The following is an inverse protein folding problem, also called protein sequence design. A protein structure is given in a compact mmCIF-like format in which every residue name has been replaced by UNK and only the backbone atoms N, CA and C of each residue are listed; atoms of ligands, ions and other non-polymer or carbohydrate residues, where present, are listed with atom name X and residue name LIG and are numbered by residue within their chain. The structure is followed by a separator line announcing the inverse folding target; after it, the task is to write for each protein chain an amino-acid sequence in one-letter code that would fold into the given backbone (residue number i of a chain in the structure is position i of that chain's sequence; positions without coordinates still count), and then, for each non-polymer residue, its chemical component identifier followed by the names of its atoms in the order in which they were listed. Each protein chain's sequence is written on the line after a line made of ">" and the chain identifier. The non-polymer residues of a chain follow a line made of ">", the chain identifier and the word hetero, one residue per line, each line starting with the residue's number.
data_IF_209153139351
#
_entry.id   IF_209153139351
#
_cell.length_a   1.000
_cell.length_b   1.000
_cell.length_c   1.000
_cell.angle_alpha   90.00
_cell.angle_beta   90.00
_cell.angle_gamma   90.00
#
_symmetry.space_group_name_H-M   'P 1'
#
loop_
_entity.id
_entity.type
_entity.pdbx_description
1 polymer ?
#
# COMPACT_ATOMS: atom_id res chain seq x y z
N UNK A 1 -2.17 -31.60 -31.05
CA UNK A 1 -2.26 -30.26 -31.24
C UNK A 1 -3.41 -29.84 -31.11
N UNK A 2 -4.03 -29.01 -30.33
CA UNK A 2 -5.50 -28.03 -30.48
C UNK A 2 -5.11 -27.10 -29.71
N UNK A 3 -4.58 -26.14 -30.58
CA UNK A 3 -4.64 -24.64 -29.71
C UNK A 3 -5.94 -24.34 -29.66
N UNK A 4 -6.67 -24.18 -28.57
CA UNK A 4 -7.75 -23.71 -28.17
C UNK A 4 -7.60 -21.91 -28.52
N UNK A 5 -7.57 -21.65 -29.97
CA UNK A 5 -7.61 -20.20 -30.28
C UNK A 5 -9.12 -19.98 -29.39
N UNK A 6 -9.21 -19.35 -28.06
CA UNK A 6 -10.05 -18.47 -27.60
C UNK A 6 -10.16 -16.65 -28.31
N UNK A 7 -10.98 -16.43 -28.54
CA UNK A 7 -11.67 -15.41 -28.96
C UNK A 7 -11.04 -14.29 -27.82
N UNK A 8 -10.19 -13.19 -28.18
CA UNK A 8 -10.11 -12.20 -27.30
C UNK A 8 -11.32 -11.36 -27.81
N UNK A 9 -11.72 -11.16 -27.19
CA UNK A 9 -13.87 -10.66 -26.69
C UNK A 9 -12.79 -9.45 -26.37
N UNK A 10 -13.45 -8.00 -27.04
CA UNK A 10 -12.80 -6.59 -26.57
C UNK A 10 -13.63 -6.21 -25.78
N UNK A 11 -12.80 -6.39 -24.43
CA UNK A 11 -13.69 -5.60 -23.07
C UNK A 11 -14.44 -4.39 -23.34
N UNK A 12 -15.75 -3.97 -23.33
CA UNK A 12 -16.60 -3.01 -23.71
C UNK A 12 -16.88 -2.52 -22.21
N UNK A 13 -16.21 -1.48 -22.04
CA UNK A 13 -16.34 -1.06 -20.58
C UNK A 13 -18.42 -0.32 -20.19
N UNK A 14 -18.57 -1.25 -18.89
CA UNK A 14 -20.01 -0.86 -18.95
C UNK A 14 -20.49 0.57 -18.69
N UNK A 15 -21.21 1.58 -17.97
CA UNK A 15 -21.66 2.24 -17.68
C UNK A 15 -21.11 3.07 -16.47
N UNK A 16 -20.96 2.00 -15.16
CA UNK A 16 -20.25 2.48 -14.00
C UNK A 16 -18.20 2.45 -14.03
N UNK A 17 -18.27 1.75 -14.95
CA UNK A 17 -16.83 2.06 -15.28
C UNK A 17 -15.93 3.44 -15.04
N UNK A 18 -14.70 3.14 -13.87
CA UNK A 18 -14.43 4.33 -14.04
C UNK A 18 -12.95 4.53 -14.49
N UNK A 19 -11.96 4.93 -15.27
CA UNK A 19 -10.40 5.11 -15.13
C UNK A 19 -9.67 6.33 -14.27
N UNK A 20 -9.03 5.96 -13.68
CA UNK A 20 -8.33 6.90 -13.28
C UNK A 20 -6.84 7.09 -13.27
N UNK A 21 -6.50 7.94 -14.14
CA UNK A 21 -4.78 8.06 -14.37
C UNK A 21 -3.94 9.03 -13.95
N UNK A 22 -3.27 8.77 -13.06
CA UNK A 22 -2.12 9.58 -11.80
C UNK A 22 -1.77 10.53 -12.37
N UNK A 23 -1.12 11.00 -13.86
CA UNK A 23 -0.43 11.63 -14.73
C UNK A 23 -1.91 12.77 -15.32
N UNK A 24 -3.42 12.70 -15.23
CA UNK A 24 -3.75 13.04 -15.51
C UNK A 24 -4.93 14.08 -14.25
N UNK A 25 -4.45 13.28 -13.17
CA UNK A 25 -5.23 13.56 -11.95
C UNK A 25 -4.77 14.27 -11.33
N UNK A 26 -3.13 13.87 -11.45
CA UNK A 26 -2.09 14.97 -10.59
C UNK A 26 -1.13 15.27 -11.35
N UNK A 27 -0.99 16.73 -11.06
CA UNK A 27 0.14 17.72 -12.45
C UNK A 27 1.26 17.34 -11.17
N UNK A 28 2.59 16.48 -11.83
CA UNK A 28 3.81 16.67 -11.29
C UNK A 28 4.43 16.63 -11.91
N UNK A 29 6.01 16.25 -11.85
CA UNK A 29 7.35 16.64 -12.48
C UNK A 29 8.23 15.39 -11.79
N UNK A 30 9.49 15.17 -12.45
CA UNK A 30 10.49 14.15 -11.86
C UNK A 30 11.05 14.33 -10.32
N UNK A 31 11.27 15.90 -9.95
CA UNK A 31 11.48 16.65 -8.81
C UNK A 31 10.54 16.35 -7.64
N UNK A 32 9.28 16.49 -7.94
CA UNK A 32 8.53 15.96 -6.96
C UNK A 32 8.16 14.77 -6.92
N UNK A 33 8.13 13.92 -7.84
CA UNK A 33 7.97 12.53 -8.19
C UNK A 33 9.43 11.27 -7.20
N UNK A 34 10.47 12.22 -7.48
CA UNK A 34 11.79 11.34 -7.00
C UNK A 34 11.61 11.91 -5.33
N UNK A 35 11.52 12.58 -5.08
CA UNK A 35 11.28 13.24 -3.51
C UNK A 35 9.89 12.73 -2.55
N UNK A 36 8.94 12.41 -3.52
CA UNK A 36 8.00 11.55 -2.88
C UNK A 36 8.31 9.64 -2.84
N UNK A 37 8.95 9.15 -3.72
CA UNK A 37 9.81 7.84 -3.76
C UNK A 37 10.91 7.94 -2.19
N UNK A 38 11.61 9.07 -2.56
CA UNK A 38 12.44 9.35 -1.02
C UNK A 38 11.81 9.59 0.19
N UNK A 39 11.12 9.85 -0.25
CA UNK A 39 10.85 10.06 1.34
C UNK A 39 9.56 8.92 1.77
N UNK A 40 8.98 8.21 0.80
CA UNK A 40 8.22 6.90 0.94
C UNK A 40 9.29 5.69 1.25
N UNK A 41 10.15 5.07 0.57
CA UNK A 41 10.91 4.05 0.09
C UNK A 41 12.34 4.37 0.66
N UNK A 42 12.38 5.86 0.31
CA UNK A 42 13.99 5.90 1.04
C UNK A 42 14.13 6.26 2.47
N UNK A 43 12.66 6.30 3.05
CA UNK A 43 13.27 6.66 4.73
C UNK A 43 13.25 4.95 5.49
N UNK A 44 13.14 3.85 4.54
CA UNK A 44 13.44 2.47 4.86
C UNK A 44 15.20 2.46 4.72
N UNK A 45 15.85 2.79 3.89
CA UNK A 45 17.62 2.98 3.52
C UNK A 45 17.89 3.75 4.44
N UNK A 46 17.01 5.26 4.62
CA UNK A 46 17.47 6.01 5.43
C UNK A 46 18.66 5.64 7.11
N UNK A 47 17.25 5.08 7.38
CA UNK A 47 17.64 4.35 8.82
C UNK A 47 18.92 3.76 8.60
N UNK A 48 19.04 2.69 7.94
CA UNK A 48 20.24 1.80 7.34
C UNK A 48 21.38 2.46 7.27
N UNK A 49 21.46 3.25 6.45
CA UNK A 49 22.39 4.78 6.20
C UNK A 49 22.74 4.96 7.09
N UNK A 50 22.16 5.48 8.40
CA UNK A 50 22.09 6.84 9.11
C UNK A 50 23.21 5.42 10.64
N UNK A 51 22.53 4.27 9.99
CA UNK A 51 23.17 3.57 11.45
C UNK A 51 24.35 2.94 11.09
N UNK A 52 25.07 2.53 10.11
CA UNK A 52 25.56 2.09 9.17
C UNK A 52 27.18 3.41 9.15
N UNK A 53 26.62 4.57 8.94
CA UNK A 53 27.37 5.61 8.97
C UNK A 53 27.88 6.03 10.15
N UNK A 54 26.97 6.08 11.01
CA UNK A 54 27.61 6.40 12.56
C UNK A 54 28.16 5.42 12.89
N UNK A 55 28.05 4.04 13.12
CA UNK A 55 29.02 3.17 13.14
C UNK A 55 30.56 3.16 12.76
N UNK A 56 30.73 3.51 11.32
CA UNK A 56 31.39 3.69 10.81
C UNK A 56 32.63 4.93 11.53
N UNK A 57 31.81 6.13 11.37
CA UNK A 57 32.73 7.47 11.30
C UNK A 57 32.66 8.11 12.58
N UNK A 58 31.72 7.61 13.29
CA UNK A 58 31.18 8.11 14.54
C UNK A 58 31.91 7.49 15.89
N UNK A 59 32.90 8.00 17.17
CA UNK A 59 32.97 7.57 18.27
C UNK A 59 31.78 6.85 18.77
N UNK A 60 32.25 5.73 19.59
CA UNK A 60 31.30 3.88 19.89
C UNK A 60 29.62 4.96 20.73
N UNK A 61 30.50 5.85 21.59
CA UNK A 61 29.65 6.78 22.58
C UNK A 61 28.35 7.45 21.82
N UNK A 62 28.89 8.07 20.68
CA UNK A 62 27.45 8.84 19.72
C UNK A 62 26.91 7.88 19.02
N UNK A 63 27.61 7.10 18.59
CA UNK A 63 27.07 5.60 17.97
C UNK A 63 25.83 5.00 18.84
N UNK A 64 26.24 5.00 19.80
CA UNK A 64 25.21 4.76 21.08
C UNK A 64 23.66 5.40 21.34
N UNK A 65 24.12 7.10 21.12
CA UNK A 65 23.43 7.51 20.98
C UNK A 65 22.55 8.11 19.79
N UNK A 66 23.28 7.77 18.75
CA UNK A 66 22.20 7.86 17.51
C UNK A 66 20.99 6.18 17.51
N UNK A 67 21.68 5.67 17.75
CA UNK A 67 20.71 3.99 18.53
C UNK A 67 19.36 4.47 19.09
N UNK A 68 19.76 5.41 20.65
CA UNK A 68 18.89 5.82 21.27
C UNK A 68 17.91 6.67 20.99
N UNK A 69 18.68 7.51 19.87
CA UNK A 69 17.60 8.31 19.41
C UNK A 69 16.65 7.66 18.65
N UNK A 70 16.94 6.93 17.79
CA UNK A 70 16.11 6.01 16.75
C UNK A 70 15.41 5.47 17.77
N UNK A 71 15.31 4.80 18.81
CA UNK A 71 14.31 4.08 19.78
C UNK A 71 13.59 5.13 19.97
N UNK A 72 13.93 6.19 20.46
CA UNK A 72 12.72 6.86 20.76
C UNK A 72 11.59 7.52 19.43
N UNK A 73 12.44 7.66 18.45
CA UNK A 73 11.20 7.01 17.50
C UNK A 73 10.65 6.21 17.06
N UNK A 74 10.93 5.01 17.99
CA UNK A 74 9.68 3.69 17.61
C UNK A 74 9.30 3.85 18.84
N UNK A 75 9.24 4.54 20.17
CA UNK A 75 8.27 4.33 21.06
C UNK A 75 7.43 5.69 20.75
N UNK A 76 7.69 6.59 20.04
CA UNK A 76 7.27 7.94 20.29
C UNK A 76 5.66 7.79 19.71
N UNK A 77 4.52 8.65 20.29
CA UNK A 77 3.34 8.30 19.91
C UNK A 77 2.84 8.64 18.55
N UNK A 78 2.61 7.98 17.91
CA UNK A 78 2.10 8.66 16.49
C UNK A 78 0.64 9.32 16.17
N UNK A 79 0.58 10.63 16.17
CA UNK A 79 -0.86 11.22 15.83
C UNK A 79 -1.11 11.35 14.67
N UNK A 80 -2.15 10.11 14.14
CA UNK A 80 -2.70 9.71 13.37
C UNK A 80 -3.28 10.40 12.24
N UNK A 81 -4.11 11.68 13.21
CA UNK A 81 -5.04 12.99 12.53
C UNK A 81 -3.84 14.49 12.30
N UNK A 82 -1.93 13.94 12.25
CA UNK A 82 -1.37 15.25 12.59
C UNK A 82 -2.04 15.66 11.13
N UNK A 83 -2.06 17.44 10.91
CA UNK A 83 -2.16 18.22 9.72
C UNK A 83 -0.91 18.08 9.28
N UNK A 84 0.23 18.16 9.26
CA UNK A 84 1.22 17.96 8.71
C UNK A 84 1.55 16.30 8.21
N UNK A 85 1.60 15.34 8.96
CA UNK A 85 1.59 13.65 8.41
C UNK A 85 0.70 13.49 7.82
N UNK A 86 -0.72 13.94 7.47
CA UNK A 86 -1.91 14.27 6.72
C UNK A 86 -1.61 14.36 4.95
N UNK A 87 -0.99 15.85 5.11
CA UNK A 87 -0.48 16.53 4.46
C UNK A 87 1.12 15.93 3.42
N UNK A 88 1.69 15.37 4.27
CA UNK A 88 2.48 14.73 3.28
C UNK A 88 2.31 13.50 2.86
N UNK A 89 1.67 12.40 3.61
CA UNK A 89 0.36 11.36 3.05
C UNK A 89 -0.02 11.84 1.82
N UNK A 90 -0.70 12.67 1.41
CA UNK A 90 -0.98 12.58 0.39
C UNK A 90 -0.20 13.85 -1.08
N UNK A 91 0.52 14.10 -0.41
CA UNK A 91 1.87 14.62 -1.36
C UNK A 91 2.22 12.98 -1.74
N UNK A 92 2.68 12.40 -1.13
CA UNK A 92 3.42 11.18 -1.37
C UNK A 92 2.29 10.34 -2.44
N UNK A 93 0.80 9.99 -1.63
CA UNK A 93 0.55 9.29 -2.81
C UNK A 93 -0.22 9.88 -4.29
N UNK A 94 -0.26 11.35 -4.47
CA UNK A 94 -0.20 12.37 -5.30
C UNK A 94 0.84 12.05 -6.53
N UNK A 95 1.91 12.26 -5.82
CA UNK A 95 2.96 12.95 -7.62
C UNK A 95 3.96 11.11 -7.60
N UNK A 96 3.60 10.08 -6.53
CA UNK A 96 3.84 8.89 -6.51
C UNK A 96 2.77 8.10 -7.80
N UNK A 97 1.21 8.45 -7.99
CA UNK A 97 0.44 7.81 -9.07
C UNK A 97 0.66 8.57 -10.24
N UNK A 98 1.46 9.80 -10.09
CA UNK A 98 1.96 10.34 -11.93
C UNK A 98 3.33 10.33 -11.87
N UNK A 99 4.16 9.81 -11.19
CA UNK A 99 5.77 9.18 -11.41
C UNK A 99 5.77 8.16 -11.72
N UNK A 100 4.92 7.01 -11.01
CA UNK A 100 4.86 5.76 -11.75
C UNK A 100 3.51 5.21 -12.75
N UNK A 101 3.34 6.29 -13.66
CA UNK A 101 2.29 6.49 -14.38
C UNK A 101 0.50 5.21 -13.92
N UNK A 102 0.49 5.88 -12.86
CA UNK A 102 -0.37 4.35 -12.24
C UNK A 102 -1.62 4.68 -13.05
N UNK A 103 -2.19 3.53 -13.24
CA UNK A 103 -3.77 3.30 -13.54
C UNK A 103 -4.52 2.81 -13.26
N UNK A 104 -5.63 3.34 -12.37
CA UNK A 104 -6.78 2.49 -11.69
C UNK A 104 -7.61 2.09 -12.56
N UNK A 105 -8.21 1.24 -12.91
CA UNK A 105 -9.42 0.64 -13.55
C UNK A 105 -10.51 0.59 -12.79
N UNK A 106 -11.61 0.22 -12.61
CA UNK A 106 -12.96 0.58 -12.02
C UNK A 106 -13.92 -0.42 -12.55
N UNK A 107 -14.25 -1.12 -12.72
CA UNK A 107 -15.40 -1.63 -13.69
C UNK A 107 -16.86 -0.96 -13.46
N UNK A 108 -17.51 -1.19 -11.73
CA UNK A 108 -18.06 -0.51 -11.54
C UNK A 108 -17.98 0.25 -10.39
N UNK A 109 -17.74 1.75 -10.44
CA UNK A 109 -17.69 2.53 -9.24
C UNK A 109 -18.84 2.61 -8.48
N UNK A 110 -20.09 2.55 -8.70
CA UNK A 110 -21.45 2.80 -8.17
C UNK A 110 -21.42 1.81 -7.13
N UNK A 111 -20.79 0.90 -7.03
CA UNK A 111 -21.65 -0.28 -6.41
C UNK A 111 -20.51 -0.36 -4.77
N UNK A 112 -19.44 0.66 -4.81
CA UNK A 112 -18.62 1.47 -3.96
C UNK A 112 -19.54 2.31 -2.84
N UNK A 113 -19.90 2.15 -1.77
CA UNK A 113 -20.46 3.18 -0.97
C UNK A 113 -19.70 3.63 0.07
N UNK A 114 -19.81 4.79 0.47
CA UNK A 114 -18.90 5.36 1.71
C UNK A 114 -18.86 4.55 3.10
N UNK A 115 -20.24 4.45 3.28
CA UNK A 115 -20.89 3.86 4.67
C UNK A 115 -20.79 2.34 4.97
N UNK A 116 -19.92 1.48 3.63
CA UNK A 116 -19.93 0.25 3.94
C UNK A 116 -18.25 -0.31 4.03
N UNK A 117 -17.41 -0.92 4.71
CA UNK A 117 -16.12 -1.86 4.68
C UNK A 117 -15.99 -2.95 3.60
N UNK A 118 -15.12 -2.76 3.06
CA UNK A 118 -14.66 -3.94 1.92
C UNK A 118 -13.68 -4.36 2.03
N UNK A 119 -13.60 -5.85 1.89
CA UNK A 119 -12.10 -6.62 2.04
C UNK A 119 -11.14 -6.61 0.48
N UNK A 120 -10.33 -5.62 0.04
CA UNK A 120 -9.60 -5.76 -1.33
C UNK A 120 -8.33 -6.60 -1.11
N UNK A 121 -8.48 -7.85 -1.96
CA UNK A 121 -8.00 -8.64 -2.19
C UNK A 121 -6.44 -8.30 -3.48
N UNK A 122 -5.54 -7.45 -2.84
CA UNK A 122 -4.91 -6.82 -4.01
C UNK A 122 -3.34 -7.74 -4.13
N UNK A 123 -3.30 -8.39 -5.33
CA UNK A 123 -2.17 -8.97 -6.32
C UNK A 123 -1.81 -8.84 -7.40
N UNK A 124 -0.47 -8.61 -7.61
CA UNK A 124 0.30 -9.33 -6.41
C UNK A 124 1.00 -8.40 -5.85
N UNK A 125 2.24 -9.08 -4.86
CA UNK A 125 2.88 -8.22 -3.94
C UNK A 125 4.07 -7.54 -4.34
N UNK A 126 4.49 -8.28 -5.34
CA UNK A 126 6.01 -7.85 -6.34
C UNK A 126 7.16 -7.34 -5.03
N UNK A 127 8.27 -6.64 -5.35
CA UNK A 127 9.37 -6.55 -4.10
C UNK A 127 8.35 -5.42 -3.42
N UNK A 128 7.50 -4.43 -3.42
CA UNK A 128 6.91 -4.33 -2.59
C UNK A 128 5.96 -3.11 -3.90
N UNK A 129 4.45 -3.73 -3.65
CA UNK A 129 3.48 -3.12 -3.65
C UNK A 129 2.95 -1.77 -4.27
N UNK A 130 3.67 -1.12 -5.02
CA UNK A 130 3.93 0.30 -5.28
C UNK A 130 2.24 0.69 -5.91
N UNK A 131 1.95 -0.04 -6.43
CA UNK A 131 0.07 0.34 -6.75
C UNK A 131 -0.79 0.25 -6.18
N UNK A 132 -0.72 -0.07 -5.11
CA UNK A 132 -1.70 -0.09 -4.06
C UNK A 132 -2.24 1.49 -3.44
N UNK A 133 -1.04 2.22 -4.09
CA UNK A 133 -1.29 3.81 -3.86
C UNK A 133 -2.13 4.33 -4.28
N UNK A 134 -2.65 3.83 -5.78
CA UNK A 134 -3.67 4.29 -6.34
C UNK A 134 -5.14 4.36 -5.76
N UNK A 135 -5.02 3.23 -4.18
CA UNK A 135 -6.43 2.62 -3.77
C UNK A 135 -6.83 3.49 -2.19
N UNK A 136 -5.42 4.05 -2.32
CA UNK A 136 -4.69 4.69 -0.73
C UNK A 136 -6.28 5.60 -0.53
N UNK A 137 -6.65 6.21 0.89
CA UNK A 137 -7.36 7.12 1.11
C UNK A 137 -6.94 8.33 0.54
N UNK A 138 -5.54 8.39 0.89
CA UNK A 138 -5.17 10.01 0.53
C UNK A 138 -4.60 10.14 -0.59
N UNK A 139 -4.91 9.31 -1.90
CA UNK A 139 -5.46 9.05 -3.49
C UNK A 139 -6.91 9.93 -3.79
N UNK A 140 -7.58 9.24 -3.19
CA UNK A 140 -8.94 9.69 -3.17
C UNK A 140 -9.82 9.47 -4.93
N UNK A 141 -8.85 8.18 -5.19
CA UNK A 141 -9.69 8.05 -6.91
C UNK A 141 -10.88 7.03 -6.07
N UNK A 142 -10.83 6.59 -5.29
CA UNK A 142 -11.87 5.25 -4.78
C UNK A 142 -12.61 6.32 -3.87
N UNK A 143 -14.16 5.80 -3.83
CA UNK A 143 -15.29 7.00 -2.79
C UNK A 143 -15.46 6.26 -1.44
N UNK A 144 -13.82 5.93 -0.89
CA UNK A 144 -13.81 4.72 0.28
C UNK A 144 -12.90 5.37 1.49
N UNK A 145 -13.75 6.29 2.05
CA UNK A 145 -12.92 7.20 2.96
C UNK A 145 -12.15 6.64 4.26
N UNK A 146 -12.27 5.70 4.54
CA UNK A 146 -11.86 4.64 5.60
C UNK A 146 -11.45 3.33 5.32
N UNK A 147 -10.31 3.56 4.80
CA UNK A 147 -9.29 2.63 3.98
C UNK A 147 -8.14 2.25 5.01
N UNK A 148 -7.28 0.99 5.12
CA UNK A 148 -6.44 0.84 5.77
C UNK A 148 -5.40 -0.15 4.92
N UNK A 149 -4.41 -0.39 4.49
CA UNK A 149 -3.55 -1.16 3.91
C UNK A 149 -2.97 -2.13 4.99
N UNK A 150 -3.11 -3.44 4.80
CA UNK A 150 -2.51 -4.28 5.93
C UNK A 150 -1.18 -4.74 5.51
N UNK A 151 -0.68 -4.36 6.15
CA UNK A 151 0.99 -4.67 6.09
C UNK A 151 1.61 -5.41 7.27
N UNK A 152 2.99 -5.65 7.11
CA UNK A 152 3.85 -6.46 8.00
C UNK A 152 4.01 -5.48 9.53
N UNK A 153 4.15 -5.99 10.50
CA UNK A 153 4.31 -5.51 11.72
C UNK A 153 5.76 -4.74 11.97
N UNK A 154 6.88 -5.59 12.01
CA UNK A 154 8.16 -4.96 11.81
C UNK A 154 8.00 -3.56 11.24
N UNK A 155 7.22 -3.12 10.31
CA UNK A 155 7.33 -1.81 9.50
C UNK A 155 6.45 -0.93 10.58
N UNK A 156 5.96 -0.72 11.81
CA UNK A 156 5.55 -0.48 13.15
C UNK A 156 6.62 -0.20 14.22
N UNK A 157 8.07 -0.59 13.84
CA UNK A 157 9.12 -0.84 14.52
C UNK A 157 10.00 -0.08 14.05
N UNK A 158 9.96 -0.02 13.10
CA UNK A 158 11.05 1.29 11.88
C UNK A 158 11.04 2.38 12.24
N UNK A 159 12.18 3.06 12.89
CA UNK A 159 12.04 4.63 13.21
C UNK A 159 11.66 5.29 11.85
N UNK A 160 11.46 6.83 11.43
CA UNK A 160 10.66 7.07 10.85
C UNK A 160 9.57 6.27 9.66
N UNK A 161 10.05 5.49 9.23
CA UNK A 161 8.70 4.73 9.01
C UNK A 161 7.41 4.59 9.32
N UNK A 162 7.94 3.77 10.36
CA UNK A 162 6.49 3.89 11.31
C UNK A 162 5.42 5.29 10.80
N UNK A 163 5.99 6.03 10.83
CA UNK A 163 5.53 7.63 11.43
C UNK A 163 4.56 7.74 9.61
N UNK A 164 5.53 7.78 8.53
CA UNK A 164 5.25 7.91 7.40
C UNK A 164 4.00 7.04 7.17
N UNK A 165 4.56 5.65 7.13
CA UNK A 165 3.42 4.65 7.22
C UNK A 165 2.01 4.81 7.28
N UNK A 166 2.17 5.08 8.64
CA UNK A 166 0.43 5.06 9.13
C UNK A 166 0.11 6.56 9.01
N UNK A 167 0.72 7.63 8.41
CA UNK A 167 0.02 8.41 7.67
C UNK A 167 -1.11 8.11 6.69
N UNK A 168 0.05 7.23 5.69
CA UNK A 168 -0.65 6.81 4.70
C UNK A 168 -1.78 5.92 4.20
N UNK A 169 -1.76 5.55 6.03
CA UNK A 169 -3.16 4.47 6.08
C UNK A 169 -2.76 2.90 6.49
N UNK A 170 -1.32 2.94 6.70
CA UNK A 170 -1.00 1.50 6.50
C UNK A 170 -1.30 1.17 8.15
N UNK A 171 -1.69 -0.22 8.03
CA UNK A 171 -1.77 -1.20 9.64
C UNK A 171 -1.33 -2.47 9.91
N UNK A 172 -1.11 -2.82 11.01
CA UNK A 172 -0.86 -4.03 10.93
C UNK A 172 -1.24 -5.51 10.50
N UNK A 173 -1.18 -5.94 9.78
CA UNK A 173 -1.40 -7.58 9.23
C UNK A 173 -2.15 -8.09 10.18
N UNK A 174 -2.62 -8.46 11.44
CA UNK A 174 -2.93 -9.29 12.59
C UNK A 174 -4.30 -9.33 12.22
N UNK A 175 -4.47 -10.68 12.49
CA UNK A 175 -5.89 -11.24 12.56
C UNK A 175 -6.93 -10.11 13.48
N UNK A 176 -6.56 -9.83 14.61
CA UNK A 176 -7.47 -9.15 15.63
C UNK A 176 -7.36 -7.95 15.06
N UNK A 177 -6.29 -6.95 14.45
CA UNK A 177 -6.71 -5.55 13.97
C UNK A 177 -7.41 -5.62 12.98
N UNK A 178 -7.23 -6.52 11.71
CA UNK A 178 -8.12 -6.72 10.96
C UNK A 178 -9.30 -7.19 10.84
N UNK A 179 -9.93 -8.19 11.93
CA UNK A 179 -11.71 -7.92 12.62
C UNK A 179 -11.80 -6.89 12.97
N UNK A 180 -11.29 -5.99 13.84
CA UNK A 180 -11.18 -4.43 14.47
C UNK A 180 -11.65 -3.56 13.76
N UNK A 181 -10.44 -3.44 12.66
CA UNK A 181 -10.73 -2.59 11.66
C UNK A 181 -12.11 -2.94 10.51
N UNK A 182 -12.42 -4.21 10.47
CA UNK A 182 -13.86 -4.15 9.07
C UNK A 182 -15.33 -3.45 10.71
N UNK A 183 -15.04 -4.00 11.60
CA UNK A 183 -15.73 -3.81 12.87
C UNK A 183 -16.22 -2.16 12.91
N UNK A 184 -15.05 -1.62 12.39
CA UNK A 184 -15.22 -0.15 12.80
C UNK A 184 -15.53 0.25 10.99
N UNK A 185 -15.92 -0.14 10.46
CA UNK A 185 -16.26 0.06 9.08
C UNK A 185 -15.08 0.40 8.40
N UNK A 186 -13.94 0.31 8.39
CA UNK A 186 -12.60 0.49 7.27
C UNK A 186 -12.86 -0.91 6.90
N UNK A 187 -12.46 -0.40 5.55
CA UNK A 187 -12.00 -1.34 3.93
C UNK A 187 -10.71 -1.46 4.10
N UNK A 188 -10.62 -2.53 4.42
CA UNK A 188 -8.96 -3.21 4.64
C UNK A 188 -8.67 -3.80 3.30
N UNK A 189 -7.48 -3.44 2.65
CA UNK A 189 -6.54 -3.98 1.31
C UNK A 189 -5.58 -5.18 2.35
N UNK A 190 -5.30 -6.04 1.63
CA UNK A 190 -4.82 -7.14 2.18
C UNK A 190 -3.95 -7.66 0.88
N UNK A 191 -2.85 -7.90 0.62
CA UNK A 191 -1.89 -8.80 0.28
C UNK A 191 -1.74 -10.01 0.03
N UNK A 192 -2.45 -10.93 -0.43
CA UNK A 192 -2.73 -12.30 0.36
C UNK A 192 -1.37 -13.15 0.01
N UNK A 193 -0.86 -12.97 -0.63
CA UNK A 193 0.33 -13.83 -1.16
C UNK A 193 2.00 -13.34 -0.24
N UNK A 194 2.11 -12.00 0.00
CA UNK A 194 3.00 -11.35 1.06
C UNK A 194 4.39 -11.38 -0.12
N UNK A 195 5.25 -11.28 1.00
CA UNK A 195 6.80 -11.93 0.98
C UNK A 195 6.96 -13.25 0.09
N UNK A 196 6.35 -14.60 0.18
CA UNK A 196 6.24 -15.46 -0.78
C UNK A 196 6.08 -15.31 -2.28
N UNK A 197 5.23 -14.06 -2.52
CA UNK A 197 5.01 -13.96 -4.07
C UNK A 197 6.35 -13.18 -4.28
N UNK A 198 6.86 -12.46 -3.68
CA UNK A 198 8.60 -11.89 -4.09
C UNK A 198 9.29 -12.95 -4.06
N UNK A 199 9.34 -14.00 -3.23
CA UNK A 199 10.31 -14.90 -3.96
C UNK A 199 10.46 -15.79 -5.20
N UNK A 200 8.89 -15.81 -5.59
CA UNK A 200 8.54 -16.60 -6.65
C UNK A 200 8.53 -15.39 -7.94
N UNK A 201 8.56 -14.50 -8.01
CA UNK A 201 8.52 -13.33 -9.31
C UNK A 201 9.34 -13.91 -10.43
N UNK A 202 8.97 -13.72 -11.52
CA UNK A 202 10.17 -13.66 -12.71
C UNK A 202 9.69 -12.59 -13.56
N UNK A 203 10.61 -12.56 -14.37
CA UNK A 203 10.87 -11.42 -15.21
C UNK A 203 10.02 -11.92 -16.02
N UNK A 204 8.54 -10.74 -16.84
CA UNK A 204 7.42 -11.17 -17.64
C UNK A 204 6.81 -12.18 -17.33
N UNK A 205 6.20 -12.30 -15.72
CA UNK A 205 5.29 -12.65 -15.26
C UNK A 205 4.60 -12.32 -13.70
N UNK A 206 3.66 -12.12 -13.91
CA UNK A 206 3.07 -11.69 -13.03
C UNK A 206 2.29 -13.13 -11.91
N UNK A 207 2.84 -13.48 -10.63
CA UNK A 207 2.52 -14.56 -9.75
C UNK A 207 1.67 -14.21 -9.02
N UNK A 208 0.79 -14.70 -8.89
CA UNK A 208 0.39 -14.35 -7.57
C UNK A 208 -0.39 -15.78 -6.75
N UNK A 209 0.23 -15.64 -5.59
CA UNK A 209 0.08 -16.78 -4.45
C UNK A 209 -1.50 -16.72 -3.55
N UNK A 210 -2.70 -17.00 -4.26
CA UNK A 210 -3.82 -17.23 -3.95
C UNK A 210 -4.03 -18.41 -3.01
N UNK A 211 -4.04 -19.09 -4.45
CA UNK A 211 -5.01 -20.36 -3.97
C UNK A 211 -4.71 -21.17 -2.57
N UNK A 212 -3.77 -20.89 -1.78
CA UNK A 212 -4.04 -21.69 -0.30
C UNK A 212 -3.96 -20.44 0.51
N UNK A 213 -4.37 -18.80 0.16
CA UNK A 213 -4.63 -18.22 1.00
C UNK A 213 -5.85 -17.70 1.24
N UNK A 214 -6.39 -18.75 2.06
CA UNK A 214 -7.70 -18.10 1.89
C UNK A 214 -8.10 -17.18 3.24
N UNK A 215 -7.49 -17.18 4.06
CA UNK A 215 -7.61 -16.80 5.03
C UNK A 215 -8.94 -14.96 5.14
N UNK A 216 -8.40 -14.51 4.43
CA UNK A 216 -8.93 -13.35 4.17
C UNK A 216 -9.94 -12.93 3.45
N UNK A 217 -10.53 -13.91 2.83
CA UNK A 217 -11.92 -14.49 2.50
C UNK A 217 -12.74 -14.91 3.70
N UNK A 218 -11.99 -15.81 4.36
CA UNK A 218 -13.21 -16.52 5.59
C UNK A 218 -13.33 -15.29 6.30
N UNK A 219 -12.40 -14.39 6.64
CA UNK A 219 -12.50 -13.19 7.35
C UNK A 219 -13.80 -12.16 7.04
N UNK A 220 -13.71 -12.24 5.96
CA UNK A 220 -14.72 -11.24 4.76
C UNK A 220 -16.03 -11.91 5.09
N UNK A 221 -15.78 -13.40 5.23
CA UNK A 221 -17.09 -14.03 5.67
C UNK A 221 -17.49 -13.62 6.66
N UNK A 222 -16.87 -14.03 7.57
CA UNK A 222 -17.43 -13.70 9.17
C UNK A 222 -17.81 -12.37 9.21
N UNK A 223 -17.10 -11.46 8.88
CA UNK A 223 -17.66 -10.24 8.93
C UNK A 223 -18.67 -9.36 8.05
N UNK A 224 -19.35 -10.43 6.76
CA UNK A 224 -20.27 -10.07 6.34
C UNK A 224 -19.86 -8.54 5.05
N UNK A 225 -18.65 -9.07 5.07
CA UNK A 225 -18.04 -7.23 4.07
C UNK A 225 -17.65 -8.50 2.83
N UNK A 226 -17.76 -7.31 1.61
CA UNK A 226 -17.93 -7.66 0.17
C UNK A 226 -16.15 -7.71 -0.54
N UNK A 227 -16.02 -9.21 -0.65
CA UNK A 227 -14.73 -9.80 -0.85
C UNK A 227 -14.28 -8.55 -2.80
N UNK A 228 -13.52 -7.89 -2.77
CA UNK A 228 -13.21 -6.73 -4.00
C UNK A 228 -11.64 -7.64 -4.50
N UNK A 229 -11.74 -8.37 -5.62
CA UNK A 229 -10.45 -8.68 -6.49
C UNK A 229 -10.03 -7.37 -6.99
N UNK A 230 -8.36 -7.41 -6.45
CA UNK A 230 -7.90 -6.23 -7.36
C UNK A 230 -6.51 -6.81 -7.69
N UNK A 231 -6.34 -6.95 -9.16
CA UNK A 231 -5.19 -7.06 -9.58
C UNK A 231 -4.07 -5.98 -10.20
N UNK A 232 -2.93 -6.13 -9.97
CA UNK A 232 -1.79 -4.88 -10.69
C UNK A 232 -0.88 -5.50 -11.41
N UNK A 233 -0.28 -5.11 -12.47
CA UNK A 233 -0.07 -5.81 -13.78
C UNK A 233 1.48 -3.92 -13.98
N UNK A 234 2.51 -4.78 -13.83
CA UNK A 234 3.54 -4.20 -14.51
C UNK A 234 3.98 -3.47 -13.23
N UNK A 235 4.32 -3.88 -12.05
CA UNK A 235 5.19 -3.59 -10.85
C UNK A 235 6.18 -4.21 -10.49
#
# INVERSE_FOLDING_TARGET
>A
MAEDKAETQAFTPGPGYRQFKGRDEFPSNILHGTLACAIWIGSMHFNVSVLLFSFLFLPFSKFLLVVGVLLIFVVLPIDHNSKFGLRLARYICQHMSSYFPATLHVEDINDFHPDRAYVLGYAPHSVLPIGVVTLAERTGFMPLPKLKCLTSSPVFYTPFLRHIWTWLGASPATRKNFCSLLEAGYTCIVVPGGVQETFLMRHDSEVAFIKSRRGFVRIAIEKGCPLVPVFAFGQ
#
